data_IF_576028024170
#
_entry.id   IF_576028024170
#
_cell.length_a   1.000
_cell.length_b   1.000
_cell.length_c   1.000
_cell.angle_alpha   90.00
_cell.angle_beta   90.00
_cell.angle_gamma   90.00
#
_symmetry.space_group_name_H-M   'P 1'
#
loop_
_entity.id
_entity.type
_entity.pdbx_description
1 polymer ?
#
# COMPACT_ATOMS: atom_id res chain seq x y z
N UNK A 1 13.65 -60.18 -0.18
CA UNK A 1 13.07 -59.36 0.77
C UNK A 1 12.72 -58.33 0.65
N UNK A 2 11.28 -57.72 -0.13
CA UNK A 2 11.06 -56.20 -0.71
C UNK A 2 10.29 -56.00 0.14
N UNK A 3 10.26 -54.62 1.00
CA UNK A 3 9.75 -53.73 2.21
C UNK A 3 8.87 -52.52 1.29
N UNK A 4 7.30 -52.89 1.45
CA UNK A 4 6.74 -51.93 0.81
C UNK A 4 6.08 -50.94 1.45
N UNK A 5 6.37 -49.44 1.35
CA UNK A 5 6.19 -48.53 2.60
C UNK A 5 5.08 -48.46 2.45
N UNK A 6 4.15 -48.52 2.95
CA UNK A 6 2.81 -47.80 3.16
C UNK A 6 2.99 -46.68 3.70
N UNK A 7 2.67 -45.69 2.09
CA UNK A 7 1.94 -44.34 2.43
C UNK A 7 0.53 -44.11 2.57
N UNK A 8 0.36 -44.02 3.92
CA UNK A 8 -0.82 -43.44 4.47
C UNK A 8 -0.86 -42.26 4.27
N UNK A 9 -1.55 -42.27 2.58
CA UNK A 9 -1.92 -40.38 2.30
C UNK A 9 -3.25 -40.32 2.98
N UNK A 10 -2.79 -39.41 4.17
CA UNK A 10 -3.84 -39.09 4.99
C UNK A 10 -5.43 -37.95 3.99
N UNK A 11 -6.29 -38.62 4.00
CA UNK A 11 -7.55 -38.14 3.10
C UNK A 11 -7.43 -36.68 3.54
N UNK A 12 -6.65 -35.37 2.51
CA UNK A 12 -6.95 -34.23 2.47
C UNK A 12 -8.05 -33.97 2.30
N UNK A 13 -8.92 -33.97 3.39
CA UNK A 13 -10.12 -33.10 3.74
C UNK A 13 -10.29 -31.97 2.24
N UNK A 14 -10.80 -32.27 1.60
CA UNK A 14 -10.90 -31.43 0.19
C UNK A 14 -11.53 -29.91 0.87
N UNK A 15 -10.69 -28.96 0.62
CA UNK A 15 -10.83 -27.43 0.99
C UNK A 15 -12.35 -27.08 0.86
N UNK A 16 -13.17 -27.48 1.35
CA UNK A 16 -14.53 -26.77 1.39
C UNK A 16 -14.78 -25.85 0.49
N UNK A 17 -15.55 -25.65 -0.39
CA UNK A 17 -15.90 -24.86 -1.42
C UNK A 17 -15.56 -23.19 -0.83
N UNK A 18 -14.49 -22.56 -1.12
CA UNK A 18 -14.37 -21.68 -0.30
C UNK A 18 -15.01 -20.27 -0.78
N UNK A 19 -16.85 -19.96 0.12
CA UNK A 19 -17.63 -18.74 -0.90
C UNK A 19 -16.51 -17.66 -0.97
N UNK A 20 -16.62 -17.01 -2.60
CA UNK A 20 -15.75 -16.04 -2.88
C UNK A 20 -15.77 -14.98 -2.09
N UNK A 21 -16.28 -15.10 -1.36
CA UNK A 21 -16.25 -13.81 -0.12
C UNK A 21 -14.81 -14.10 1.07
N UNK A 22 -15.30 -15.46 1.16
CA UNK A 22 -13.85 -15.50 2.21
C UNK A 22 -12.80 -15.27 1.73
N UNK A 23 -12.42 -15.67 0.60
CA UNK A 23 -10.55 -15.45 0.53
C UNK A 23 -10.64 -13.83 0.23
N UNK A 24 -11.99 -13.29 -0.56
CA UNK A 24 -11.72 -11.67 -0.45
C UNK A 24 -11.43 -10.90 0.70
N UNK A 25 -12.31 -11.49 1.77
CA UNK A 25 -12.38 -10.70 3.44
C UNK A 25 -10.61 -11.38 3.50
N UNK A 26 -10.16 -13.18 3.48
CA UNK A 26 -8.60 -13.41 4.05
C UNK A 26 -7.20 -12.07 3.38
N UNK A 27 -7.78 -11.99 2.17
CA UNK A 27 -6.85 -10.78 1.23
C UNK A 27 -7.08 -9.43 1.82
N UNK A 28 -7.98 -8.85 2.17
CA UNK A 28 -8.44 -7.62 3.00
C UNK A 28 -7.55 -7.67 4.57
N UNK A 29 -8.05 -8.78 4.71
CA UNK A 29 -7.25 -9.16 6.61
C UNK A 29 -5.49 -9.12 6.54
N UNK A 30 -5.26 -9.86 5.36
CA UNK A 30 -3.53 -9.29 5.12
C UNK A 30 -2.55 -8.25 4.83
N UNK A 31 -3.99 -6.98 4.19
CA UNK A 31 -3.60 -5.95 3.62
C UNK A 31 -3.67 -5.04 4.85
N UNK A 32 -4.59 -5.17 5.81
CA UNK A 32 -4.74 -4.24 6.80
C UNK A 32 -3.63 -4.72 7.98
N UNK A 33 -3.21 -6.31 8.44
CA UNK A 33 -1.42 -6.53 9.07
C UNK A 33 -0.23 -5.55 8.17
N UNK A 34 -0.26 -5.96 7.19
CA UNK A 34 0.53 -4.92 6.50
C UNK A 34 0.87 -3.57 6.38
N UNK A 35 -0.37 -2.92 7.00
CA UNK A 35 -0.74 -1.36 7.44
C UNK A 35 -0.06 -1.00 8.92
N UNK A 36 -0.82 -2.16 9.79
CA UNK A 36 -0.17 -2.09 11.18
C UNK A 36 1.28 -2.31 11.27
N UNK A 37 1.96 -3.06 10.17
CA UNK A 37 3.32 -3.18 10.09
C UNK A 37 3.73 -1.86 9.64
N UNK A 38 3.57 -1.26 9.25
CA UNK A 38 4.04 0.14 8.10
C UNK A 38 3.77 0.89 9.55
N UNK A 39 2.68 0.63 10.36
CA UNK A 39 2.87 1.74 11.44
C UNK A 39 3.46 1.87 12.58
N UNK A 40 3.85 0.19 12.53
CA UNK A 40 4.77 -0.51 13.74
C UNK A 40 6.25 0.07 13.22
N UNK A 41 6.25 0.12 12.01
CA UNK A 41 7.94 0.63 11.24
C UNK A 41 8.25 1.97 11.69
N UNK A 42 6.84 2.67 11.17
CA UNK A 42 6.93 4.25 11.51
C UNK A 42 7.23 4.78 12.77
N UNK A 43 6.93 4.26 13.68
CA UNK A 43 6.89 4.10 15.15
C UNK A 43 7.78 4.47 15.29
N UNK A 44 9.01 3.02 15.36
CA UNK A 44 10.18 2.72 15.53
C UNK A 44 11.07 3.22 15.21
N UNK A 45 10.65 3.68 14.15
CA UNK A 45 11.46 4.94 13.09
C UNK A 45 12.01 6.46 14.33
N UNK A 46 10.70 6.44 14.77
CA UNK A 46 10.76 8.24 15.41
C UNK A 46 11.89 8.24 16.37
N UNK A 47 12.31 7.36 17.26
CA UNK A 47 13.40 7.97 18.02
C UNK A 47 14.94 7.83 17.16
N UNK A 48 15.08 7.23 15.73
CA UNK A 48 15.80 7.72 15.08
C UNK A 48 15.70 9.31 14.42
N UNK A 49 14.66 9.78 14.02
CA UNK A 49 13.95 10.76 13.66
C UNK A 49 14.28 11.81 14.56
N UNK A 50 13.94 11.57 15.75
CA UNK A 50 13.49 12.83 17.32
C UNK A 50 14.91 13.58 16.19
N UNK A 51 15.91 13.09 16.59
CA UNK A 51 17.02 14.17 16.14
C UNK A 51 17.41 15.01 15.08
N UNK A 52 16.80 15.23 13.85
CA UNK A 52 16.73 15.36 12.91
C UNK A 52 15.39 16.25 12.64
N UNK A 53 14.44 16.16 13.34
CA UNK A 53 13.24 17.10 13.20
C UNK A 53 13.03 17.80 14.17
N UNK A 54 12.39 18.93 14.25
CA UNK A 54 12.25 19.94 15.19
C UNK A 54 11.24 18.74 16.02
N UNK A 55 10.41 19.77 17.33
CA UNK A 55 9.33 19.12 17.89
C UNK A 55 7.92 19.05 17.37
N UNK A 56 7.85 20.57 16.65
CA UNK A 56 6.31 20.75 16.03
C UNK A 56 6.12 19.32 15.31
N UNK A 57 7.12 18.94 14.08
CA UNK A 57 7.46 17.89 13.40
C UNK A 57 7.14 16.91 13.87
N UNK A 58 7.69 16.42 14.94
CA UNK A 58 7.02 15.30 15.57
C UNK A 58 5.64 14.71 16.21
N UNK A 59 5.60 15.94 16.93
CA UNK A 59 4.09 16.02 16.90
C UNK A 59 2.68 15.58 15.31
N UNK A 60 3.11 16.19 14.47
CA UNK A 60 2.53 16.46 13.23
C UNK A 60 2.81 14.88 12.41
N UNK A 61 3.76 14.50 13.36
CA UNK A 61 4.28 12.98 12.14
C UNK A 61 3.35 11.70 13.51
N UNK A 62 3.64 11.87 14.47
CA UNK A 62 2.62 11.13 15.60
C UNK A 62 1.04 11.64 15.07
N UNK A 63 0.45 12.74 15.01
CA UNK A 63 -0.93 13.17 14.68
C UNK A 63 -1.29 11.84 13.42
N UNK A 64 -0.44 12.38 12.58
CA UNK A 64 -0.45 11.42 10.87
C UNK A 64 -0.03 9.97 11.25
N UNK A 65 0.74 9.38 11.90
CA UNK A 65 0.80 7.69 12.43
C UNK A 65 -0.77 7.68 13.27
N UNK A 66 -1.52 8.41 14.43
CA UNK A 66 -2.50 8.02 15.25
C UNK A 66 -3.23 8.65 14.25
N UNK A 67 -3.89 9.28 13.16
CA UNK A 67 -5.01 9.12 12.10
C UNK A 67 -5.07 8.35 11.42
N UNK A 68 -3.71 8.08 10.88
CA UNK A 68 -3.10 6.35 10.20
C UNK A 68 -3.79 5.41 10.88
N UNK A 69 -3.75 5.34 11.88
CA UNK A 69 -4.23 4.03 12.65
C UNK A 69 -5.53 4.17 12.97
N UNK A 70 -6.13 5.40 12.99
CA UNK A 70 -7.35 5.33 13.25
C UNK A 70 -8.29 5.00 11.91
N UNK A 71 -8.43 5.62 10.77
CA UNK A 71 -8.38 5.24 9.60
C UNK A 71 -8.00 3.75 9.22
N UNK A 72 -7.58 2.92 9.50
CA UNK A 72 -7.24 1.35 9.40
C UNK A 72 -7.83 0.49 9.82
N UNK A 73 -8.52 0.95 10.92
CA UNK A 73 -9.31 0.69 12.16
C UNK A 73 -10.81 0.97 11.67
N UNK A 74 -10.96 2.31 11.28
CA UNK A 74 -12.63 2.47 10.77
C UNK A 74 -12.53 1.81 9.43
N UNK A 75 -11.34 1.24 8.47
CA UNK A 75 -11.43 0.42 7.74
C UNK A 75 -11.52 -1.39 7.80
N UNK A 76 -11.61 -1.73 8.75
CA UNK A 76 -11.52 -2.89 9.57
C UNK A 76 -12.51 -3.10 10.02
N UNK A 77 -13.36 -2.25 11.40
CA UNK A 77 -14.67 -2.18 11.70
C UNK A 77 -15.73 -1.90 11.31
N UNK A 78 -15.42 -0.63 10.12
CA UNK A 78 -17.22 -0.54 9.63
C UNK A 78 -17.32 -0.79 8.35
N UNK A 79 -15.71 -0.92 8.00
CA UNK A 79 -16.36 -1.11 6.15
C UNK A 79 -16.06 -2.85 5.98
N UNK A 80 -15.67 -3.46 6.61
CA UNK A 80 -15.45 -4.78 6.17
C UNK A 80 -16.31 -5.26 6.27
N UNK A 81 -17.44 -5.28 7.08
CA UNK A 81 -19.16 -5.87 7.74
C UNK A 81 -19.81 -5.35 6.87
N UNK A 82 -19.62 -4.23 6.23
CA UNK A 82 -20.77 -3.56 5.14
C UNK A 82 -20.77 -3.41 3.92
N UNK A 83 -19.42 -3.84 3.68
CA UNK A 83 -19.32 -3.96 2.18
C UNK A 83 -20.16 -3.16 1.16
N UNK A 84 -19.69 -1.62 1.20
CA UNK A 84 -20.03 -0.46 0.53
C UNK A 84 -19.26 -0.36 -1.06
N UNK A 85 -20.29 -0.93 -2.26
CA UNK A 85 -19.88 -1.20 -3.34
C UNK A 85 -19.13 0.05 -4.36
N UNK A 86 -19.38 1.46 -3.42
CA UNK A 86 -18.31 2.69 -4.12
C UNK A 86 -16.55 2.43 -3.36
N UNK A 87 -16.44 2.07 -2.00
CA UNK A 87 -15.73 1.89 -1.14
C UNK A 87 -14.72 0.65 -1.47
N UNK A 88 -15.57 -0.43 -2.06
CA UNK A 88 -14.67 -1.82 -2.85
C UNK A 88 -14.30 -1.36 -3.92
N UNK A 89 -14.21 0.06 -4.92
CA UNK A 89 -13.93 0.05 -5.84
C UNK A 89 -12.66 0.45 -5.45
N UNK A 90 -12.06 1.16 -4.41
CA UNK A 90 -10.70 0.86 -3.87
C UNK A 90 -10.13 2.50 -3.79
N UNK A 91 -10.45 3.31 -5.10
CA UNK A 91 -10.23 4.40 -4.95
C UNK A 91 -10.01 5.37 -4.25
N UNK A 92 -11.13 5.52 -3.39
CA UNK A 92 -10.84 6.62 -2.11
C UNK A 92 -9.69 5.75 -1.20
N UNK A 93 -9.57 4.50 -0.60
CA UNK A 93 -9.25 3.89 0.02
C UNK A 93 -7.31 4.37 -0.37
N UNK A 94 -6.95 4.15 -1.42
CA UNK A 94 -5.53 4.57 -2.87
C UNK A 94 -5.15 6.03 -2.41
N UNK A 95 -6.33 7.06 -2.58
CA UNK A 95 -5.93 8.38 -2.56
C UNK A 95 -5.88 8.61 -1.02
N UNK A 96 -6.56 8.12 0.31
CA UNK A 96 -6.23 8.49 1.51
C UNK A 96 -5.00 7.63 2.09
N UNK A 97 -4.84 6.88 1.47
CA UNK A 97 -3.24 5.88 1.92
C UNK A 97 -2.09 7.06 1.45
N UNK A 98 -2.02 7.27 0.03
CA UNK A 98 -1.34 7.97 -0.83
C UNK A 98 -0.93 9.39 0.10
N UNK A 99 -2.20 10.11 0.51
CA UNK A 99 -1.96 11.35 1.06
C UNK A 99 -1.68 11.61 2.17
N UNK A 100 -1.86 10.20 3.33
CA UNK A 100 -1.40 9.57 4.41
C UNK A 100 0.15 9.37 4.22
N UNK A 101 0.88 8.64 3.35
CA UNK A 101 2.13 8.78 3.16
C UNK A 101 3.19 10.07 2.56
N UNK A 102 2.01 10.82 2.16
CA UNK A 102 2.73 12.40 1.42
C UNK A 102 2.56 13.17 2.57
N UNK A 103 1.56 13.06 3.50
CA UNK A 103 1.84 13.98 4.52
C UNK A 103 3.09 13.60 5.50
N UNK A 104 3.33 12.32 5.73
CA UNK A 104 4.46 11.79 6.20
C UNK A 104 6.11 12.09 5.37
N UNK A 105 5.57 12.39 4.36
CA UNK A 105 6.97 12.56 3.42
C UNK A 105 7.25 13.93 3.49
N UNK A 106 6.29 14.86 3.87
CA UNK A 106 6.48 16.50 4.18
C UNK A 106 6.73 16.67 4.94
N UNK A 107 6.49 15.84 6.11
CA UNK A 107 6.97 16.63 7.74
C UNK A 107 8.45 15.72 8.14
N UNK A 108 8.81 14.51 7.39
CA UNK A 108 10.09 14.03 7.41
C UNK A 108 11.21 14.25 6.44
N UNK A 109 10.95 15.51 5.79
CA UNK A 109 12.22 15.72 5.09
C UNK A 109 13.05 16.71 5.83
N UNK A 110 12.62 17.12 6.64
CA UNK A 110 13.06 18.17 7.83
C UNK A 110 13.93 19.20 6.67
N UNK A 111 15.30 19.83 7.44
CA UNK A 111 15.48 21.13 6.92
C UNK A 111 15.95 20.67 5.53
N UNK A 112 16.74 19.38 4.59
CA UNK A 112 16.92 19.25 3.40
C UNK A 112 15.97 19.21 2.97
N UNK A 113 14.36 19.53 3.21
CA UNK A 113 13.50 18.95 2.13
C UNK A 113 12.73 17.25 1.67
N UNK A 114 11.75 17.86 1.46
CA UNK A 114 11.40 16.11 0.82
C UNK A 114 11.49 15.52 0.34
N UNK A 115 12.28 16.01 -0.78
CA UNK A 115 13.31 15.09 -1.76
C UNK A 115 14.48 14.09 -0.70
N UNK A 116 14.39 14.17 0.42
CA UNK A 116 15.54 13.63 1.70
C UNK A 116 14.64 12.65 2.46
N UNK A 117 13.23 13.07 2.44
CA UNK A 117 12.63 12.36 3.67
C UNK A 117 12.60 10.75 2.87
N UNK A 118 12.99 9.73 4.33
CA UNK A 118 13.10 8.45 4.20
C UNK A 118 11.94 7.28 3.95
N UNK A 119 10.59 8.65 4.23
CA UNK A 119 9.48 7.64 4.23
C UNK A 119 8.78 8.13 2.46
N UNK A 120 9.56 8.23 2.06
CA UNK A 120 9.49 7.85 0.34
C UNK A 120 9.36 6.74 0.21
N UNK A 121 9.91 5.30 0.38
CA UNK A 121 9.65 4.43 0.26
C UNK A 121 8.67 3.85 0.79
N UNK A 122 7.29 4.08 1.43
CA UNK A 122 5.98 3.98 1.96
C UNK A 122 4.95 4.35 1.10
N UNK A 123 5.52 5.01 -0.55
CA UNK A 123 4.60 5.02 -1.18
C UNK A 123 4.57 3.68 -2.01
N UNK A 124 5.97 3.12 -2.35
CA UNK A 124 6.27 1.20 -3.03
C UNK A 124 5.27 0.80 -2.20
N UNK A 125 5.64 0.85 -1.25
CA UNK A 125 4.15 -0.40 -0.42
C UNK A 125 3.02 0.15 -0.72
N UNK A 126 2.70 1.01 -0.46
CA UNK A 126 0.99 2.16 -0.96
C UNK A 126 0.65 1.66 -1.79
N UNK A 127 1.60 2.27 -3.54
CA UNK A 127 1.55 1.63 -4.66
C UNK A 127 1.00 -0.05 -4.72
N UNK A 128 1.96 -1.12 -4.51
CA UNK A 128 1.93 -2.22 -4.51
C UNK A 128 0.88 -3.09 -4.05
N UNK A 129 1.04 -2.73 -2.22
CA UNK A 129 -0.81 -2.88 -1.84
C UNK A 129 -2.30 -2.57 -2.74
N UNK A 130 -2.26 -1.53 -3.23
CA UNK A 130 -3.47 -0.74 -4.05
C UNK A 130 -3.43 -1.58 -4.84
N UNK A 131 -2.23 -1.79 -6.09
CA UNK A 131 -2.19 -2.66 -6.84
C UNK A 131 -2.87 -4.28 -6.71
N UNK A 132 -2.45 -4.78 -6.11
CA UNK A 132 -2.40 -6.15 -5.50
C UNK A 132 -3.66 -6.64 -5.02
N UNK A 133 -4.78 -5.11 -4.39
CA UNK A 133 -6.18 -5.46 -3.73
C UNK A 133 -6.99 -4.86 -5.21
N UNK A 134 -7.04 -4.12 -5.84
CA UNK A 134 -7.76 -3.06 -6.65
C UNK A 134 -7.79 -3.31 -8.10
N UNK A 135 -6.47 -3.66 -8.81
CA UNK A 135 -6.55 -3.48 -9.66
C UNK A 135 -5.32 -2.85 -10.58
N UNK A 136 -4.89 -2.81 -11.97
CA UNK A 136 -4.11 -2.23 -12.28
C UNK A 136 -4.96 -0.66 -12.35
N UNK A 137 -5.73 -0.51 -12.71
CA UNK A 137 -6.90 0.79 -12.51
C UNK A 137 -6.72 1.50 -11.55
N UNK A 138 -6.46 0.95 -10.16
CA UNK A 138 -6.35 1.62 -8.67
C UNK A 138 -4.63 2.13 -8.73
N UNK A 139 -4.09 0.71 -9.05
CA UNK A 139 -2.07 1.58 -9.34
C UNK A 139 -2.04 2.46 -9.85
N UNK A 140 -2.86 3.02 -10.92
CA UNK A 140 -2.67 3.82 -11.76
C UNK A 140 -3.14 4.87 -11.32
N UNK A 141 -4.64 5.20 -10.43
CA UNK A 141 -4.89 6.40 -9.06
C UNK A 141 -3.96 6.64 -8.31
N UNK A 142 -3.42 5.74 -8.01
CA UNK A 142 -2.65 5.60 -6.50
C UNK A 142 -1.38 6.42 -7.25
N UNK A 143 -0.47 6.07 -8.55
CA UNK A 143 0.57 6.52 -9.09
C UNK A 143 0.35 7.91 -9.43
N UNK A 144 -1.01 8.00 -9.78
CA UNK A 144 -1.50 9.88 -10.49
C UNK A 144 -1.33 10.27 -9.24
N UNK A 145 -2.36 10.12 -8.04
CA UNK A 145 -2.26 10.43 -7.00
C UNK A 145 -1.10 10.95 -5.96
N UNK A 146 0.21 10.11 -6.19
CA UNK A 146 1.59 10.31 -5.63
C UNK A 146 2.62 11.24 -6.75
N UNK A 147 1.99 11.08 -8.08
CA UNK A 147 3.08 11.85 -8.80
C UNK A 147 2.44 13.41 -8.49
N UNK A 148 1.00 13.92 -8.28
CA UNK A 148 0.62 15.01 -8.26
C UNK A 148 0.89 15.72 -6.99
N UNK A 149 0.70 14.30 -5.95
CA UNK A 149 1.16 15.04 -4.41
C UNK A 149 2.05 15.65 -3.66
N UNK A 150 3.34 14.33 -4.66
CA UNK A 150 5.02 14.65 -3.96
C UNK A 150 5.26 15.86 -4.83
N UNK A 151 4.72 15.91 -6.28
CA UNK A 151 4.88 17.07 -6.42
C UNK A 151 5.07 18.42 -6.16
N UNK A 152 3.60 18.40 -5.64
CA UNK A 152 2.90 19.51 -4.59
C UNK A 152 3.80 19.75 -3.60
N UNK A 153 4.12 18.72 -2.32
CA UNK A 153 4.88 18.58 -1.45
C UNK A 153 6.14 19.62 -1.82
N UNK A 154 6.97 18.87 -2.52
CA UNK A 154 7.93 19.08 -2.62
C UNK A 154 8.33 20.78 -3.43
N UNK A 155 7.18 21.29 -4.26
CA UNK A 155 7.44 22.71 -4.66
C UNK A 155 7.03 23.30 -3.49
N UNK A 156 5.77 23.30 -2.62
CA UNK A 156 5.61 23.44 -1.37
C UNK A 156 6.76 23.83 -0.50
N UNK A 157 7.21 23.03 -0.18
CA UNK A 157 8.69 22.47 0.70
C UNK A 157 9.88 23.45 0.37
N UNK A 158 9.95 23.39 -0.99
CA UNK A 158 11.25 24.34 -1.61
C UNK A 158 10.61 26.03 -1.33
N UNK A 159 10.01 26.30 -1.80
CA UNK A 159 9.11 27.84 -1.66
C UNK A 159 9.21 27.94 -0.01
N UNK A 160 8.50 27.22 1.17
CA UNK A 160 8.75 27.72 2.22
C UNK A 160 10.36 27.60 2.94
N UNK A 161 10.88 26.69 2.39
CA UNK A 161 12.73 26.86 2.98
C UNK A 161 13.35 27.93 1.80
N UNK A 162 12.59 28.86 0.94
CA UNK A 162 13.45 29.61 0.19
C UNK A 162 14.81 29.42 -0.84
N UNK A 163 14.55 27.85 -1.14
CA UNK A 163 15.04 27.41 -2.14
C UNK A 163 14.67 27.02 -3.37
N UNK A 164 15.37 27.72 -4.58
CA UNK A 164 15.39 27.33 -5.83
C UNK A 164 15.20 25.48 -5.89
N UNK A 165 14.56 25.41 -6.74
CA UNK A 165 14.74 23.88 -7.50
C UNK A 165 15.44 24.08 -8.45
N UNK A 166 16.60 22.99 -8.10
CA UNK A 166 17.35 23.03 -9.07
C UNK A 166 17.27 21.53 -10.21
N UNK A 167 18.10 21.83 -11.46
CA UNK A 167 18.21 20.78 -12.08
C UNK A 167 17.95 19.41 -11.75
N UNK A 168 18.72 19.24 -10.69
CA UNK A 168 19.18 17.88 -10.16
C UNK A 168 17.74 17.67 -9.49
N UNK A 169 17.28 18.14 -8.65
CA UNK A 169 16.11 18.06 -7.71
C UNK A 169 14.90 17.86 -8.63
N UNK A 170 14.43 18.94 -9.96
CA UNK A 170 13.89 17.88 -10.81
C UNK A 170 14.05 16.38 -11.41
N UNK A 171 15.36 16.36 -11.74
CA UNK A 171 15.68 14.87 -12.36
C UNK A 171 15.51 14.01 -11.01
N UNK A 172 16.25 14.26 -10.07
CA UNK A 172 15.39 13.20 -8.33
C UNK A 172 14.21 13.29 -8.23
N UNK A 173 13.43 13.90 -9.01
CA UNK A 173 11.63 14.00 -8.37
C UNK A 173 11.31 13.61 -9.22
N UNK A 174 11.56 12.92 -10.64
CA UNK A 174 10.87 12.71 -11.82
C UNK A 174 11.60 10.97 -12.06
N UNK A 175 12.98 11.09 -11.81
CA UNK A 175 13.27 9.47 -11.56
C UNK A 175 12.13 8.57 -10.21
N UNK A 176 12.56 9.14 -8.83
CA UNK A 176 11.78 8.75 -7.77
C UNK A 176 10.30 8.52 -8.60
N UNK A 177 9.15 9.51 -8.96
CA UNK A 177 8.04 9.22 -8.76
C UNK A 177 7.95 8.39 -10.14
N UNK A 178 9.04 8.46 -11.16
CA UNK A 178 8.99 7.19 -12.78
C UNK A 178 8.94 5.80 -12.09
N UNK A 179 9.62 5.98 -11.23
CA UNK A 179 10.31 4.31 -10.50
C UNK A 179 9.28 3.96 -9.86
N UNK A 180 8.06 4.75 -8.87
CA UNK A 180 6.97 4.24 -8.20
C UNK A 180 5.96 3.98 -9.50
N UNK A 181 5.23 4.79 -10.53
CA UNK A 181 4.62 4.37 -11.54
C UNK A 181 5.27 3.18 -12.23
N UNK A 182 6.43 2.92 -12.70
CA UNK A 182 6.42 1.72 -13.27
C UNK A 182 6.15 1.08 -12.52
N UNK A 183 6.55 0.77 -11.11
CA UNK A 183 6.42 -0.43 -9.99
C UNK A 183 4.33 -0.37 -10.05
N UNK A 184 3.73 0.82 -9.86
CA UNK A 184 2.68 0.33 -10.41
C UNK A 184 1.98 -0.79 -11.05
N UNK A 185 2.44 -0.10 -12.63
CA UNK A 185 1.93 -0.46 -13.64
C UNK A 185 2.30 -2.30 -13.69
N UNK A 186 3.74 -2.26 -13.23
CA UNK A 186 4.26 -3.62 -13.19
C UNK A 186 3.17 -4.58 -12.63
N UNK A 187 3.14 -3.80 -11.46
CA UNK A 187 2.72 -4.77 -9.97
C UNK A 187 0.60 -4.91 -10.44
N UNK A 188 0.62 -3.82 -11.08
CA UNK A 188 -1.29 -3.82 -11.19
C UNK A 188 -1.30 -4.64 -12.59
N UNK A 189 -0.42 -4.99 -13.51
CA UNK A 189 -0.62 -5.78 -14.66
C UNK A 189 -0.38 -7.26 -14.14
N UNK A 190 0.48 -7.81 -13.46
CA UNK A 190 0.63 -8.93 -12.79
C UNK A 190 -0.46 -9.29 -11.64
N UNK A 191 -0.85 -8.42 -10.77
CA UNK A 191 -2.15 -8.52 -10.16
C UNK A 191 -3.40 -8.99 -10.96
N UNK A 192 -3.26 -8.07 -12.00
CA UNK A 192 -4.62 -8.26 -12.76
C UNK A 192 -4.43 -9.75 -13.60
N UNK A 193 -3.15 -10.09 -13.98
CA UNK A 193 -3.42 -11.63 -14.87
C UNK A 193 -3.54 -12.92 -13.71
N UNK A 194 -2.98 -12.57 -12.37
CA UNK A 194 -3.31 -13.52 -11.19
C UNK A 194 -4.45 -13.63 -11.04
N UNK A 195 -5.53 -12.67 -11.10
CA UNK A 195 -6.98 -12.52 -10.22
C UNK A 195 -7.78 -12.98 -11.91
N UNK A 196 -6.73 -12.92 -13.05
CA UNK A 196 -7.77 -13.47 -14.09
C UNK A 196 -7.28 -15.04 -14.03
N UNK A 197 -6.27 -15.44 -14.00
CA UNK A 197 -5.88 -16.81 -13.39
C UNK A 197 -6.70 -17.44 -12.90
N UNK A 198 -7.25 -16.75 -11.33
CA UNK A 198 -7.72 -17.31 -9.88
C UNK A 198 -9.47 -17.95 -10.71
N UNK A 199 -9.75 -16.93 -11.27
CA UNK A 199 -11.01 -16.78 -11.86
C UNK A 199 -11.40 -17.95 -12.79
N UNK A 200 -10.52 -17.90 -13.73
CA UNK A 200 -10.73 -19.31 -14.42
C UNK A 200 -10.43 -20.46 -14.22
N UNK A 201 -9.62 -20.78 -13.07
CA UNK A 201 -9.48 -22.01 -12.26
C UNK A 201 -10.98 -21.98 -11.50
N UNK A 202 -11.71 -21.00 -10.71
CA UNK A 202 -12.96 -21.10 -10.18
C UNK A 202 -13.89 -21.41 -11.04
N UNK A 203 -13.69 -21.18 -12.25
CA UNK A 203 -14.63 -21.70 -13.21
C UNK A 203 -14.70 -23.29 -14.00
N UNK A 204 -13.20 -23.72 -13.85
CA UNK A 204 -12.97 -24.86 -14.35
C UNK A 204 -13.38 -25.76 -13.12
N UNK A 205 -13.34 -25.77 -11.68
CA UNK A 205 -13.66 -26.10 -10.62
C UNK A 205 -14.94 -26.35 -10.56
N UNK A 206 -15.95 -25.23 -10.86
CA UNK A 206 -16.99 -25.01 -10.56
C UNK A 206 -17.71 -26.13 -12.07
N UNK A 207 -17.22 -26.21 -13.24
CA UNK A 207 -17.79 -27.16 -13.98
C UNK A 207 -17.24 -28.54 -14.02
N UNK A 208 -16.20 -28.61 -12.99
CA UNK A 208 -15.96 -29.83 -12.55
C UNK A 208 -16.56 -30.72 -11.68
N UNK A 209 -17.50 -29.60 -10.67
CA UNK A 209 -18.15 -30.28 -9.36
C UNK A 209 -19.53 -29.98 -9.70
N UNK A 210 -20.01 -29.76 -11.15
CA UNK A 210 -21.15 -30.14 -11.71
C UNK A 210 -21.44 -31.29 -12.27
#
# INVERSE_FOLDING_TARGET
MSSSINLKLGARKPAAAGHPDASAIEMERRIIWIRWLAILVSLGALPFLASSLNRQSLVTLLALIGLGAIYNLTLLVVLLPHKPQWLTSGYISAIGDVLLVTGGVAVTGGTAGPLASPFFLAYFVVTVTTAVRFGGLAAIVAVLTIALSYTAVVYYGNTVLGTALTPNDLTNLAMRTGFVALTGIFVGFVGDRARRAERALQEELERAHA
#
